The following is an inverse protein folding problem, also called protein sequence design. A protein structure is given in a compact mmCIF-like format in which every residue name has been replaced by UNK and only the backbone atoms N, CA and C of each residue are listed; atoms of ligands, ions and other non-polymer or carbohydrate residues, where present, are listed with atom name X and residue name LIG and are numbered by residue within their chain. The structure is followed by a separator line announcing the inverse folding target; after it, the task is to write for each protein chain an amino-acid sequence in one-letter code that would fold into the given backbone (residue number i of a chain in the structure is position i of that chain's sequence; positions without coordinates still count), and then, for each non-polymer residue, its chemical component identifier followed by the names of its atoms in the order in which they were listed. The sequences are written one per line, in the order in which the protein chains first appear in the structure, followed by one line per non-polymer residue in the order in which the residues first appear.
data_IF_538305991193
#
_entry.id   IF_538305991193
#
_cell.length_a   1.000
_cell.length_b   1.000
_cell.length_c   1.000
_cell.angle_alpha   90.00
_cell.angle_beta   90.00
_cell.angle_gamma   90.00
#
_symmetry.space_group_name_H-M   'P 1'
#
loop_
_entity.id
_entity.type
_entity.pdbx_description
1 polymer ?
#
# COMPACT_ATOMS: atom_id res chain seq x y z
N UNK A 1 -20.78 52.40 -20.83
CA UNK A 1 -19.09 52.40 -19.75
C UNK A 1 -19.44 50.96 -19.53
N UNK A 2 -19.10 50.06 -20.13
CA UNK A 2 -18.61 48.36 -19.62
C UNK A 2 -17.50 47.94 -18.79
N UNK A 3 -18.02 47.71 -17.84
CA UNK A 3 -16.79 47.28 -16.59
C UNK A 3 -16.61 45.57 -17.18
N UNK A 4 -15.19 45.20 -18.05
CA UNK A 4 -14.55 44.42 -18.07
C UNK A 4 -13.72 44.08 -16.35
N UNK A 5 -14.55 43.05 -15.60
CA UNK A 5 -14.12 42.36 -14.83
C UNK A 5 -13.09 41.41 -15.22
N UNK A 6 -11.68 41.76 -14.95
CA UNK A 6 -10.64 40.60 -15.23
C UNK A 6 -10.39 40.16 -14.38
N UNK A 7 -10.89 38.86 -14.50
CA UNK A 7 -10.79 37.88 -13.68
C UNK A 7 -9.11 37.24 -13.15
N UNK A 8 -8.23 37.90 -12.46
CA UNK A 8 -6.87 37.86 -12.43
C UNK A 8 -6.82 36.49 -11.87
N UNK A 9 -6.41 35.67 -12.81
CA UNK A 9 -5.91 34.70 -12.44
C UNK A 9 -4.80 34.07 -11.65
N UNK A 10 -5.20 33.28 -10.33
CA UNK A 10 -4.41 33.58 -9.44
C UNK A 10 -3.17 32.87 -9.96
N UNK A 11 -2.02 33.01 -10.01
CA UNK A 11 -0.81 32.26 -10.50
C UNK A 11 -0.60 30.88 -9.47
N UNK A 12 -1.13 29.76 -9.80
CA UNK A 12 -0.73 28.61 -8.93
C UNK A 12 0.99 28.80 -8.43
N UNK A 13 1.23 29.39 -7.27
CA UNK A 13 2.42 29.15 -6.49
C UNK A 13 3.46 28.17 -7.27
N UNK A 14 4.12 28.35 -7.28
CA UNK A 14 5.49 27.61 -8.02
C UNK A 14 5.34 26.38 -6.93
N UNK A 15 5.39 26.67 -5.59
CA UNK A 15 5.57 25.59 -4.64
C UNK A 15 4.30 24.61 -4.87
N UNK A 16 3.17 25.02 -4.99
CA UNK A 16 2.74 23.53 -5.58
C UNK A 16 2.54 22.58 -6.54
N UNK A 17 3.46 23.23 -7.11
CA UNK A 17 3.62 22.30 -8.36
C UNK A 17 4.90 21.27 -8.34
N UNK A 18 5.63 21.35 -7.19
CA UNK A 18 6.75 20.42 -6.54
C UNK A 18 5.67 19.62 -5.13
N UNK A 19 4.88 20.02 -4.33
CA UNK A 19 4.72 19.20 -3.53
C UNK A 19 3.44 18.65 -3.62
N UNK A 20 3.13 17.36 -3.59
CA UNK A 20 1.66 17.01 -2.93
C UNK A 20 0.54 17.77 -2.39
N UNK A 21 -0.66 18.48 -2.19
CA UNK A 21 -0.90 19.40 -1.72
C UNK A 21 -2.33 18.20 -0.47
N UNK A 22 -2.31 16.94 -0.77
CA UNK A 22 -3.38 16.22 0.35
C UNK A 22 -2.65 15.57 1.12
N UNK A 23 -2.51 16.00 2.32
CA UNK A 23 -1.92 14.93 3.43
C UNK A 23 -2.27 13.19 3.51
N UNK A 24 -3.54 13.15 3.18
CA UNK A 24 -4.61 12.00 3.05
C UNK A 24 -3.86 10.81 2.29
N UNK A 25 -3.60 11.53 0.54
CA UNK A 25 -2.55 11.05 -0.26
C UNK A 25 -1.27 10.15 0.29
N UNK A 26 -0.75 11.38 1.13
CA UNK A 26 0.93 10.55 1.24
C UNK A 26 1.05 9.71 2.46
N UNK A 27 -0.47 9.57 3.60
CA UNK A 27 -0.44 8.74 4.66
C UNK A 27 -1.13 7.45 3.83
N UNK A 28 -1.97 7.46 2.71
CA UNK A 28 -2.76 5.91 2.12
C UNK A 28 -1.16 5.37 0.89
N UNK A 29 -0.41 6.29 0.51
CA UNK A 29 0.90 5.85 -0.06
C UNK A 29 1.94 5.25 0.81
N UNK A 30 2.14 6.36 1.36
CA UNK A 30 3.29 5.41 2.27
C UNK A 30 3.39 4.36 3.83
N UNK A 31 1.58 4.41 4.43
CA UNK A 31 1.73 3.60 5.29
C UNK A 31 1.80 2.01 5.19
N UNK A 32 1.16 1.57 4.18
CA UNK A 32 1.55 0.14 3.66
C UNK A 32 3.38 -0.11 3.84
N UNK A 33 3.95 0.93 3.02
CA UNK A 33 5.74 0.64 2.95
C UNK A 33 6.41 1.03 4.37
N UNK A 34 5.55 1.89 4.93
CA UNK A 34 6.39 1.80 6.52
C UNK A 34 5.79 0.62 7.69
N UNK A 35 4.97 0.36 7.57
CA UNK A 35 4.01 -0.93 8.36
C UNK A 35 5.12 -1.81 8.07
N UNK A 36 5.69 -2.62 6.57
CA UNK A 36 6.72 -3.54 6.10
C UNK A 36 8.20 -3.22 7.04
N UNK A 37 8.57 -1.74 6.80
CA UNK A 37 9.73 -1.30 7.23
C UNK A 37 9.79 -1.64 9.15
N UNK A 38 8.58 -1.36 10.12
CA UNK A 38 8.30 -1.16 11.51
C UNK A 38 8.24 -2.96 11.64
N UNK A 39 7.67 -3.92 11.15
CA UNK A 39 7.07 -4.92 11.10
C UNK A 39 8.12 -6.19 10.54
N UNK A 40 8.63 -5.82 9.36
CA UNK A 40 10.10 -6.22 9.27
C UNK A 40 11.36 -5.97 9.62
N UNK A 41 11.48 -5.09 10.91
CA UNK A 41 12.43 -4.53 11.79
C UNK A 41 13.38 -3.26 11.28
N UNK A 42 13.77 -2.63 11.36
CA UNK A 42 14.00 -1.56 10.55
C UNK A 42 15.79 -1.64 10.62
N UNK A 43 16.11 -1.51 9.39
CA UNK A 43 17.67 -1.21 9.31
C UNK A 43 18.35 -0.15 8.53
N UNK A 44 19.46 -0.12 7.63
CA UNK A 44 20.08 0.46 7.00
C UNK A 44 19.44 0.63 5.54
N UNK A 45 19.24 -0.79 5.12
CA UNK A 45 17.97 -0.84 4.01
C UNK A 45 16.70 -0.89 3.45
N UNK A 46 16.15 -1.67 4.59
CA UNK A 46 15.10 -1.21 4.71
C UNK A 46 14.31 0.51 4.75
N UNK A 47 15.12 1.10 5.59
CA UNK A 47 14.98 2.77 5.96
C UNK A 47 15.43 3.48 4.25
N UNK A 48 16.78 2.99 3.76
CA UNK A 48 16.96 3.18 2.17
C UNK A 48 15.71 2.94 1.43
N UNK A 49 15.07 1.73 1.32
CA UNK A 49 14.51 1.28 0.64
C UNK A 49 12.85 2.21 0.63
N UNK A 50 12.64 2.48 2.38
CA UNK A 50 11.66 3.35 2.10
C UNK A 50 11.87 4.77 1.78
N UNK A 51 13.05 5.51 1.54
CA UNK A 51 13.54 6.73 1.37
C UNK A 51 13.15 6.97 -0.38
N UNK A 52 13.67 5.77 -0.95
CA UNK A 52 13.73 5.35 -2.42
C UNK A 52 11.98 5.43 -2.87
N UNK A 53 11.09 4.37 -2.23
CA UNK A 53 9.91 4.47 -2.35
C UNK A 53 9.10 5.84 -2.41
N UNK A 54 9.21 6.85 -0.92
CA UNK A 54 9.23 8.18 -1.07
C UNK A 54 9.39 8.93 -2.49
N UNK A 55 10.63 9.00 -2.58
CA UNK A 55 11.09 9.83 -4.18
C UNK A 55 10.34 9.37 -5.28
N UNK A 56 9.95 7.87 -5.22
CA UNK A 56 9.16 7.09 -6.41
C UNK A 56 8.25 7.76 -6.43
N UNK A 57 7.06 8.08 -5.41
CA UNK A 57 5.44 8.70 -4.92
C UNK A 57 5.62 9.84 -5.88
N UNK A 58 6.85 11.10 -5.26
CA UNK A 58 7.31 12.09 -5.91
C UNK A 58 7.50 12.35 -7.27
N UNK A 59 8.12 11.67 -7.66
CA UNK A 59 8.54 11.20 -9.01
C UNK A 59 7.07 11.30 -9.89
N UNK A 60 6.07 9.67 -9.22
CA UNK A 60 4.99 9.88 -10.17
C UNK A 60 4.09 10.91 -9.84
N UNK A 61 3.84 11.89 -8.95
CA UNK A 61 3.07 12.38 -8.62
C UNK A 61 3.18 13.65 -10.06
N UNK A 62 4.96 14.30 -10.33
CA UNK A 62 5.28 14.96 -10.85
C UNK A 62 5.28 14.24 -12.35
N UNK A 63 5.68 13.71 -12.89
CA UNK A 63 5.30 12.92 -13.76
C UNK A 63 3.96 12.76 -14.62
N UNK A 64 3.03 12.68 -13.73
CA UNK A 64 1.51 12.46 -14.08
C UNK A 64 1.16 13.60 -14.51
N UNK A 65 1.63 14.64 -13.97
CA UNK A 65 1.17 16.68 -14.26
C UNK A 65 1.45 16.33 -15.84
N UNK A 66 2.55 16.37 -15.97
CA UNK A 66 3.46 16.39 -16.88
C UNK A 66 3.18 15.62 -18.04
N UNK A 67 2.75 14.63 -17.80
CA UNK A 67 2.01 13.74 -19.04
C UNK A 67 0.43 14.10 -19.52
N UNK A 68 0.14 14.43 -18.26
CA UNK A 68 -1.49 15.14 -18.42
C UNK A 68 -1.51 16.41 -19.29
N UNK A 69 -0.47 17.06 -18.97
CA UNK A 69 0.13 18.23 -19.52
C UNK A 69 0.59 18.26 -20.98
N UNK A 70 0.37 17.33 -21.66
CA UNK A 70 1.38 16.65 -23.09
C UNK A 70 2.42 17.43 -22.85
N UNK A 71 2.97 16.83 -21.92
CA UNK A 71 4.86 17.13 -22.31
C UNK A 71 4.67 18.17 -21.56
N UNK A 72 3.91 19.24 -21.21
CA UNK A 72 4.02 20.67 -21.22
C UNK A 72 6.15 21.24 -20.32
N UNK A 73 7.00 22.23 -21.20
CA UNK A 73 8.10 22.67 -20.26
C UNK A 73 7.91 23.22 -18.83
N UNK A 74 6.32 23.62 -18.74
CA UNK A 74 5.81 23.87 -17.24
C UNK A 74 5.84 23.24 -16.05
N UNK A 75 5.94 21.88 -16.48
CA UNK A 75 6.03 20.74 -15.35
C UNK A 75 6.85 20.26 -15.81
N UNK A 76 7.62 20.14 -16.32
CA UNK A 76 9.37 19.39 -16.40
C UNK A 76 10.33 19.71 -15.74
N UNK A 77 10.21 20.68 -14.81
CA UNK A 77 11.77 21.08 -14.18
C UNK A 77 11.54 19.70 -12.31
N UNK A 78 10.51 20.13 -12.12
CA UNK A 78 9.62 19.17 -10.85
C UNK A 78 9.84 18.00 -11.29
N UNK A 79 9.59 17.39 -12.02
CA UNK A 79 9.68 15.98 -12.77
C UNK A 79 11.08 15.54 -13.24
N UNK A 80 12.25 16.13 -13.61
CA UNK A 80 13.21 15.92 -13.55
C UNK A 80 14.35 15.95 -12.45
N UNK A 81 13.84 17.18 -11.45
CA UNK A 81 14.33 17.26 -10.47
C UNK A 81 13.97 15.98 -9.09
N UNK A 82 12.78 15.45 -9.29
CA UNK A 82 12.54 14.17 -8.54
C UNK A 82 12.85 13.09 -9.06
N UNK A 83 13.04 13.44 -10.56
CA UNK A 83 13.72 11.69 -11.71
C UNK A 83 15.24 11.92 -10.95
N UNK A 84 15.71 12.63 -11.02
CA UNK A 84 17.48 12.98 -10.44
C UNK A 84 17.77 12.48 -9.44
N UNK A 85 16.45 13.08 -8.24
CA UNK A 85 16.77 12.47 -6.96
C UNK A 85 16.81 11.12 -6.63
N UNK A 86 15.71 10.93 -7.47
CA UNK A 86 15.47 9.16 -7.24
C UNK A 86 16.46 8.30 -7.83
N UNK A 87 17.34 9.03 -8.87
CA UNK A 87 18.49 8.33 -9.70
C UNK A 87 19.87 7.88 -8.48
N UNK A 88 19.90 9.17 -8.05
CA UNK A 88 21.00 9.50 -6.51
C UNK A 88 20.77 8.50 -5.59
N UNK A 89 19.22 8.43 -5.31
CA UNK A 89 19.21 7.39 -4.47
C UNK A 89 18.93 6.06 -4.51
N UNK A 90 18.26 5.72 -5.65
CA UNK A 90 17.59 4.69 -5.96
C UNK A 90 19.06 3.45 -6.71
N UNK A 91 19.43 4.35 -7.63
CA UNK A 91 20.66 3.57 -8.37
C UNK A 91 21.88 2.46 -7.51
N UNK A 92 22.22 3.67 -6.45
CA UNK A 92 23.16 2.76 -5.50
C UNK A 92 22.70 1.83 -4.87
N UNK A 93 21.36 1.59 -4.63
CA UNK A 93 20.20 0.80 -4.01
C UNK A 93 20.44 -0.38 -4.74
N UNK A 94 20.09 -0.18 -6.04
CA UNK A 94 19.69 -1.34 -6.88
C UNK A 94 20.71 -1.97 -7.30
N UNK A 95 22.24 -1.05 -7.27
CA UNK A 95 23.44 -1.45 -7.52
C UNK A 95 23.84 -2.78 -6.42
N UNK A 96 24.24 -2.09 -5.44
CA UNK A 96 24.49 -2.29 -4.24
C UNK A 96 23.46 -3.98 -3.56
N UNK A 97 21.91 -3.73 -4.05
CA UNK A 97 21.20 -4.93 -3.21
C UNK A 97 20.31 -5.33 -4.65
N UNK A 98 21.12 -6.16 -5.59
CA UNK A 98 20.14 -6.40 -6.80
C UNK A 98 18.74 -7.47 -6.73
N UNK A 99 18.77 -7.89 -5.84
CA UNK A 99 17.64 -8.87 -5.47
C UNK A 99 16.17 -8.23 -5.21
N UNK A 100 16.56 -6.54 -5.53
CA UNK A 100 15.35 -5.75 -5.37
C UNK A 100 14.57 -5.90 -7.09
N UNK A 101 15.72 -5.98 -8.01
CA UNK A 101 15.13 -6.36 -9.69
C UNK A 101 13.91 -7.72 -9.76
N UNK A 102 13.58 -8.38 -8.45
CA UNK A 102 12.89 -9.32 -8.67
C UNK A 102 11.15 -9.11 -9.07
N UNK A 103 11.20 -7.60 -8.40
CA UNK A 103 9.76 -7.30 -8.11
C UNK A 103 9.81 -5.81 -9.49
N UNK A 104 10.92 -5.88 -10.18
CA UNK A 104 10.97 -4.73 -11.59
C UNK A 104 9.82 -4.92 -12.44
N UNK A 105 9.41 -6.47 -12.73
CA UNK A 105 8.36 -6.65 -13.78
C UNK A 105 6.93 -6.29 -13.51
N UNK A 106 6.65 -6.31 -12.01
CA UNK A 106 5.73 -6.46 -11.44
C UNK A 106 5.36 -4.73 -10.88
N UNK A 107 6.73 -4.16 -10.81
CA UNK A 107 6.23 -2.32 -10.67
C UNK A 107 6.77 -1.95 -12.03
N UNK A 108 6.66 -2.71 -12.90
CA UNK A 108 6.88 -1.87 -14.66
C UNK A 108 5.54 -1.75 -15.21
N UNK A 109 5.07 -2.75 -15.07
CA UNK A 109 3.58 -3.12 -15.33
C UNK A 109 2.86 -1.79 -14.31
N UNK A 110 2.68 -2.09 -13.14
CA UNK A 110 2.22 -0.75 -12.30
C UNK A 110 1.96 0.21 -12.99
N UNK A 111 3.76 0.81 -13.07
CA UNK A 111 4.39 2.26 -13.38
C UNK A 111 3.43 2.49 -14.86
N UNK A 112 3.79 1.52 -15.54
CA UNK A 112 3.32 1.90 -17.20
C UNK A 112 1.61 1.97 -17.02
N UNK A 113 0.88 1.33 -16.14
CA UNK A 113 -0.46 1.48 -16.43
C UNK A 113 -1.02 2.66 -15.77
N UNK A 114 -0.44 3.05 -14.54
CA UNK A 114 -0.41 4.18 -13.93
C UNK A 114 -0.12 5.87 -14.33
N UNK A 115 0.81 5.60 -15.61
CA UNK A 115 1.31 6.61 -16.12
C UNK A 115 0.19 6.49 -17.83
N UNK A 116 -0.06 5.35 -17.96
CA UNK A 116 -0.98 5.31 -19.48
C UNK A 116 -2.66 6.12 -18.57
N UNK A 117 -2.92 5.70 -17.27
CA UNK A 117 -3.89 6.51 -16.79
C UNK A 117 -3.59 8.07 -16.81
N UNK A 118 -2.58 8.59 -16.28
CA UNK A 118 -2.14 9.83 -16.29
C UNK A 118 -2.18 10.32 -17.90
N UNK A 119 -1.71 10.00 -18.84
CA UNK A 119 -1.74 10.29 -20.11
C UNK A 119 -3.34 10.37 -20.49
N UNK A 120 -4.06 9.58 -20.36
CA UNK A 120 -5.58 9.23 -20.66
C UNK A 120 -6.49 9.99 -19.98
N UNK A 121 -5.75 10.93 -18.99
CA UNK A 121 -6.08 11.96 -18.10
C UNK A 121 -7.65 10.45 -17.41
N UNK A 122 -7.07 9.16 -17.05
CA UNK A 122 -8.19 8.37 -16.31
C UNK A 122 -7.26 8.51 -15.06
N UNK A 123 -6.79 9.04 -13.99
CA UNK A 123 -5.91 8.67 -12.88
C UNK A 123 -7.32 8.57 -12.00
N UNK A 124 -8.14 9.34 -11.78
CA UNK A 124 -9.18 9.20 -11.30
C UNK A 124 -10.00 7.99 -11.06
N UNK A 125 -10.22 6.91 -12.48
CA UNK A 125 -10.79 6.01 -12.47
C UNK A 125 -11.04 4.97 -11.36
N UNK A 126 -11.77 3.58 -11.33
CA UNK A 126 -11.57 2.41 -10.53
C UNK A 126 -10.44 1.78 -10.97
N UNK A 127 -10.20 1.55 -12.09
CA UNK A 127 -8.88 0.68 -12.52
C UNK A 127 -7.58 1.72 -12.34
N UNK A 128 -7.31 2.90 -12.48
CA UNK A 128 -6.56 3.94 -12.17
C UNK A 128 -5.99 4.15 -10.69
N UNK A 129 -6.77 4.06 -9.77
CA UNK A 129 -6.36 4.21 -8.56
C UNK A 129 -6.29 2.54 -7.85
N UNK A 130 -7.31 1.43 -8.56
CA UNK A 130 -6.67 0.21 -8.33
C UNK A 130 -5.16 -0.28 -8.36
N UNK A 131 -4.45 0.87 -9.29
CA UNK A 131 -2.79 0.17 -9.94
C UNK A 131 -2.37 1.00 -8.71
N UNK A 132 -2.64 2.22 -8.29
CA UNK A 132 -1.82 2.61 -7.53
C UNK A 132 -2.57 2.15 -6.08
N UNK A 133 -3.33 1.92 -5.40
CA UNK A 133 -3.95 0.78 -3.81
C UNK A 133 -2.95 -0.02 -4.28
N UNK A 134 -2.61 -1.37 -5.72
CA UNK A 134 -1.99 -2.45 -5.46
C UNK A 134 -0.22 -2.37 -5.49
N UNK A 135 0.04 -1.00 -6.24
CA UNK A 135 1.62 -0.63 -6.19
C UNK A 135 1.92 0.01 -4.69
N UNK A 136 1.31 0.35 -4.17
CA UNK A 136 1.20 1.23 -2.75
C UNK A 136 0.95 -0.03 -1.54
N UNK A 137 0.43 -0.80 -1.79
CA UNK A 137 0.08 -2.18 -0.28
C UNK A 137 1.15 -3.09 -0.84
N UNK A 138 1.17 -3.47 -2.36
CA UNK A 138 2.61 -4.07 -2.68
C UNK A 138 3.88 -4.04 -1.45
N UNK A 139 4.64 -2.40 -1.48
CA UNK A 139 5.26 -2.05 -0.62
C UNK A 139 5.46 -2.62 0.45
N UNK A 140 4.38 -3.11 0.95
CA UNK A 140 4.65 -3.78 2.67
C UNK A 140 5.29 -4.87 2.14
N UNK A 141 5.03 -5.90 1.59
CA UNK A 141 5.57 -6.94 1.36
C UNK A 141 6.82 -6.82 0.97
N UNK A 142 7.34 -5.70 0.06
CA UNK A 142 9.27 -5.20 -0.59
C UNK A 142 9.74 -4.97 0.57
N UNK A 143 9.00 -3.98 1.72
CA UNK A 143 9.55 -3.37 2.85
C UNK A 143 9.99 -4.84 3.47
N UNK A 144 8.96 -5.32 4.65
CA UNK A 144 8.74 -6.64 4.78
C UNK A 144 10.67 -7.00 4.30
N UNK A 145 10.60 -7.94 3.48
CA UNK A 145 11.48 -8.69 2.68
C UNK A 145 12.85 -8.02 2.88
N UNK A 146 13.42 -6.85 3.26
CA UNK A 146 14.36 -6.31 3.75
C UNK A 146 14.68 -5.68 5.25
N UNK A 147 13.78 -6.49 5.87
CA UNK A 147 13.76 -6.11 7.33
C UNK A 147 14.88 -7.21 8.02
N UNK A 148 15.39 -6.65 9.28
CA UNK A 148 16.34 -7.40 9.91
C UNK A 148 15.31 -8.63 10.60
N UNK A 149 13.76 -9.13 10.91
CA UNK A 149 13.59 -9.56 11.89
C UNK A 149 12.90 -11.09 10.57
N UNK A 150 13.36 -10.62 9.39
CA UNK A 150 13.18 -11.49 7.87
C UNK A 150 14.36 -12.30 8.17
N UNK A 151 15.48 -11.52 7.95
CA UNK A 151 17.30 -11.39 8.26
C UNK A 151 17.53 -12.66 8.91
N UNK A 152 17.33 -11.75 10.40
CA UNK A 152 17.83 -12.63 11.59
C UNK A 152 17.33 -13.99 12.16
N UNK A 153 15.74 -14.39 11.55
CA UNK A 153 15.01 -15.81 12.09
C UNK A 153 15.92 -16.55 11.34
N UNK A 154 15.32 -17.67 12.79
CA UNK A 154 15.94 -19.15 12.28
C UNK A 154 14.80 -19.93 11.72
N UNK A 155 13.48 -19.23 11.20
CA UNK A 155 11.98 -19.89 10.69
C UNK A 155 12.38 -19.04 9.20
N UNK A 156 12.84 -20.50 8.66
CA UNK A 156 13.43 -20.25 6.94
C UNK A 156 11.88 -21.04 6.69
N UNK A 157 11.00 -20.74 7.14
CA UNK A 157 9.62 -21.70 6.77
C UNK A 157 8.66 -21.43 6.05
N UNK A 158 8.77 -22.09 4.33
CA UNK A 158 7.96 -22.39 3.75
C UNK A 158 6.59 -21.83 4.12
N UNK A 159 5.88 -21.49 3.09
CA UNK A 159 4.28 -21.30 2.99
C UNK A 159 3.21 -22.11 4.29
N UNK A 160 3.93 -23.42 4.06
CA UNK A 160 3.45 -24.53 4.73
C UNK A 160 3.79 -24.58 5.85
N UNK A 161 4.68 -24.49 6.59
CA UNK A 161 5.11 -24.44 8.07
C UNK A 161 4.18 -23.20 8.82
N UNK A 162 4.46 -22.06 8.36
CA UNK A 162 3.66 -20.94 9.08
C UNK A 162 2.17 -21.19 8.80
N UNK A 163 1.69 -21.69 7.97
CA UNK A 163 0.29 -22.01 7.82
C UNK A 163 -0.25 -23.45 8.80
N UNK A 164 0.85 -24.38 9.16
CA UNK A 164 0.37 -25.09 9.52
C UNK A 164 0.48 -24.75 11.45
N UNK A 165 1.18 -23.62 11.80
CA UNK A 165 1.61 -23.09 12.90
C UNK A 165 0.79 -22.24 13.39
N UNK A 166 -0.02 -21.55 12.25
CA UNK A 166 -1.46 -20.54 11.99
C UNK A 166 -2.55 -21.86 12.32
N UNK A 167 -2.42 -22.42 11.85
CA UNK A 167 -3.65 -23.61 11.95
C UNK A 167 -3.81 -24.68 13.13
N UNK A 168 -2.56 -24.26 13.62
CA UNK A 168 -2.20 -25.31 14.75
C UNK A 168 -1.53 -27.01 15.19
N UNK A 169 -1.05 -27.11 13.81
CA UNK A 169 -0.29 -28.74 13.72
C UNK A 169 1.01 -28.13 13.93
N UNK A 170 1.53 -28.90 14.69
CA UNK A 170 2.66 -29.14 15.71
C UNK A 170 4.10 -29.66 14.99
N UNK A 171 3.54 -30.08 13.74
CA UNK A 171 5.54 -30.71 12.47
C UNK A 171 6.06 -30.19 12.67
N UNK A 172 7.54 -30.04 13.55
CA UNK A 172 8.65 -28.90 13.56
C UNK A 172 9.70 -30.12 13.07
N UNK A 173 10.07 -29.49 11.88
CA UNK A 173 11.18 -30.21 11.14
C UNK A 173 12.03 -28.91 10.84
N UNK A 174 12.57 -28.45 11.81
CA UNK A 174 13.73 -26.90 11.41
C UNK A 174 14.56 -27.46 11.21
N UNK A 175 15.09 -27.54 10.21
CA UNK A 175 16.45 -27.62 9.43
C UNK A 175 16.95 -26.70 9.34
N UNK A 176 18.03 -26.18 9.64
CA UNK A 176 19.26 -25.41 10.34
C UNK A 176 20.06 -24.10 8.79
N UNK A 177 19.18 -23.02 8.86
CA UNK A 177 19.15 -22.40 7.64
C UNK A 177 19.90 -21.25 7.87
N UNK A 178 20.51 -20.49 9.29
CA UNK A 178 20.77 -19.43 9.70
C UNK A 178 22.20 -18.61 8.79
N UNK A 179 22.69 -19.98 8.33
CA UNK A 179 24.02 -19.55 7.46
C UNK A 179 23.69 -19.49 5.90
N UNK A 180 22.38 -19.58 5.34
CA UNK A 180 21.91 -19.39 4.03
C UNK A 180 20.91 -17.85 3.96
N UNK A 181 20.67 -17.07 4.80
CA UNK A 181 19.89 -16.47 4.68
C UNK A 181 20.78 -14.98 4.00
N UNK A 182 21.57 -14.43 4.52
CA UNK A 182 22.08 -13.57 3.84
C UNK A 182 22.85 -13.66 2.31
N UNK A 183 22.80 -14.77 2.08
CA UNK A 183 23.07 -14.78 0.48
C UNK A 183 22.03 -14.73 -0.09
N UNK A 184 20.70 -14.45 0.36
CA UNK A 184 19.53 -14.47 -0.61
C UNK A 184 19.08 -13.23 -1.43
N UNK A 185 19.39 -11.88 -0.22
CA UNK A 185 19.62 -11.00 -0.81
C UNK A 185 20.23 -9.79 -2.24
N UNK A 186 21.59 -10.93 -1.94
CA UNK A 186 22.93 -10.70 -2.87
C UNK A 186 22.83 -11.34 -4.26
N UNK A 187 21.96 -12.63 -4.16
CA UNK A 187 22.38 -13.67 -5.00
C UNK A 187 21.33 -13.09 -6.60
N UNK A 188 20.89 -11.85 -6.44
CA UNK A 188 19.74 -11.55 -7.10
C UNK A 188 20.71 -11.58 -8.94
N UNK A 189 21.79 -10.93 -8.41
CA UNK A 189 22.93 -11.05 -9.62
C UNK A 189 22.92 -12.30 -10.21
N UNK A 190 22.64 -13.18 -9.59
CA UNK A 190 23.38 -14.94 -10.26
C UNK A 190 22.01 -15.14 -10.91
N UNK A 191 21.04 -14.71 -10.59
CA UNK A 191 19.44 -15.80 -11.32
C UNK A 191 18.82 -14.39 -12.48
N UNK A 192 19.55 -13.19 -12.36
CA UNK A 192 19.37 -12.43 -13.26
C UNK A 192 20.45 -12.65 -14.78
N UNK A 193 21.55 -13.54 -14.64
CA UNK A 193 22.66 -14.38 -15.79
C UNK A 193 22.23 -15.52 -16.10
N UNK A 194 21.02 -16.01 -15.42
CA UNK A 194 20.10 -17.34 -15.98
C UNK A 194 19.30 -16.94 -16.29
N UNK A 195 18.50 -17.98 -17.01
CA UNK A 195 17.08 -17.10 -17.39
C UNK A 195 16.03 -17.96 -16.31
N UNK A 196 15.04 -17.06 -15.95
CA UNK A 196 14.54 -17.61 -14.37
C UNK A 196 13.64 -18.44 -15.05
N UNK A 197 13.87 -19.41 -14.01
CA UNK A 197 13.05 -20.51 -13.98
C UNK A 197 11.98 -20.30 -13.05
N UNK A 198 10.44 -19.95 -12.69
CA UNK A 198 9.80 -19.28 -12.03
C UNK A 198 10.29 -19.72 -10.44
N UNK A 199 10.33 -20.79 -10.11
CA UNK A 199 10.83 -20.98 -8.40
C UNK A 199 12.11 -20.45 -8.27
N UNK A 200 12.89 -20.20 -8.88
CA UNK A 200 14.09 -19.55 -8.46
C UNK A 200 14.60 -17.47 -8.29
N UNK A 201 13.22 -17.20 -9.08
CA UNK A 201 13.15 -16.09 -8.97
C UNK A 201 12.05 -15.77 -7.37
N UNK A 202 11.62 -16.12 -7.33
CA UNK A 202 10.48 -16.03 -6.10
C UNK A 202 10.88 -16.90 -4.88
N UNK A 203 11.53 -16.95 -3.97
CA UNK A 203 12.72 -17.64 -2.96
C UNK A 203 11.23 -17.00 -1.44
N UNK A 204 11.23 -17.84 -0.44
CA UNK A 204 10.05 -17.55 0.37
C UNK A 204 11.35 -16.28 1.23
N UNK A 205 12.40 -15.73 0.75
CA UNK A 205 12.98 -14.72 1.93
C UNK A 205 12.30 -13.36 0.96
N UNK A 206 11.91 -13.62 -0.65
CA UNK A 206 11.20 -12.22 -1.48
C UNK A 206 10.38 -11.54 -0.81
N UNK A 207 9.26 -13.07 0.02
CA UNK A 207 7.77 -13.11 0.06
C UNK A 207 7.65 -13.34 1.22
N UNK A 208 7.73 -12.47 2.04
CA UNK A 208 7.61 -13.18 4.12
C UNK A 208 5.80 -12.92 4.30
N UNK A 209 5.32 -14.23 4.45
CA UNK A 209 3.91 -14.62 4.84
C UNK A 209 3.40 -12.94 5.56
N UNK A 210 3.76 -12.83 6.35
CA UNK A 210 3.60 -11.18 7.01
C UNK A 210 3.31 -10.30 6.22
N UNK A 211 4.35 -9.78 5.58
CA UNK A 211 4.48 -9.00 4.43
C UNK A 211 3.36 -9.42 3.40
N UNK A 212 3.15 -10.48 2.69
CA UNK A 212 2.04 -10.94 1.87
C UNK A 212 0.57 -10.54 2.91
N UNK A 213 0.51 -11.11 3.93
CA UNK A 213 -0.88 -10.39 4.44
C UNK A 213 -0.99 -8.92 4.86
N UNK A 214 0.05 -8.11 5.33
CA UNK A 214 -0.25 -6.57 5.51
C UNK A 214 -0.39 -6.08 3.86
N UNK A 215 0.08 -6.63 2.89
CA UNK A 215 -0.17 -6.37 1.59
C UNK A 215 -1.41 -6.29 1.40
N UNK A 216 -1.83 -7.52 1.59
CA UNK A 216 -3.48 -8.04 1.72
C UNK A 216 -4.67 -6.88 2.14
N UNK A 217 -4.06 -7.05 3.47
CA UNK A 217 -4.69 -6.07 4.29
C UNK A 217 -4.98 -4.25 3.45
N UNK A 218 -3.60 -4.00 3.66
CA UNK A 218 -3.65 -2.27 2.39
C UNK A 218 -4.38 -2.42 1.62
N UNK A 219 -4.09 -3.73 0.81
CA UNK A 219 -5.14 -3.46 -0.36
C UNK A 219 -6.61 -3.61 -0.24
N UNK A 220 -7.15 -4.22 0.29
CA UNK A 220 -8.53 -4.69 0.30
C UNK A 220 -9.39 -3.43 1.17
N UNK A 221 -8.17 -3.00 2.21
CA UNK A 221 -8.82 -1.56 2.83
C UNK A 221 -9.11 -0.60 2.25
N UNK A 222 -7.81 -0.31 1.58
CA UNK A 222 -7.60 1.10 0.42
C UNK A 222 -8.06 0.73 -0.77
N UNK A 223 -8.85 0.00 -1.09
CA UNK A 223 -9.27 -0.38 -2.39
C UNK A 223 -11.19 0.19 -1.66
N UNK A 224 -11.38 -0.21 -0.73
CA UNK A 224 -12.47 -0.05 -0.10
C UNK A 224 -12.77 1.57 0.36
N UNK A 225 -11.69 1.96 0.46
CA UNK A 225 -11.66 3.57 0.89
C UNK A 225 -11.91 4.30 -0.63
N UNK A 226 -11.51 3.30 -1.82
CA UNK A 226 -11.65 4.11 -3.31
C UNK A 226 -13.23 4.34 -3.51
N UNK A 227 -13.81 2.99 -2.98
CA UNK A 227 -15.15 2.97 -3.71
C UNK A 227 -16.26 3.52 -2.90
N UNK A 228 -15.81 4.10 -1.25
CA UNK A 228 -16.69 4.68 -0.38
C UNK A 228 -16.04 6.04 -1.28
N UNK A 229 -15.26 7.04 -1.02
CA UNK A 229 -14.53 8.15 -1.53
C UNK A 229 -15.54 8.59 -2.96
N UNK A 230 -15.30 7.41 -3.48
CA UNK A 230 -16.46 8.02 -5.03
C UNK A 230 -17.77 8.33 -4.69
N UNK A 231 -18.28 7.13 -4.12
CA UNK A 231 -19.75 7.47 -3.42
C UNK A 231 -20.20 9.13 -3.06
N UNK A 232 -19.01 9.42 -2.60
CA UNK A 232 -18.91 10.74 -1.46
C UNK A 232 -18.58 12.04 -2.29
N UNK A 233 -17.72 11.74 -3.02
CA UNK A 233 -17.45 12.92 -3.95
C UNK A 233 -17.82 13.03 -5.56
N UNK A 234 -17.22 12.28 -6.19
CA UNK A 234 -17.17 12.48 -7.67
C UNK A 234 -18.36 11.25 -8.23
N UNK A 235 -18.73 10.55 -7.34
CA UNK A 235 -19.76 9.81 -8.20
C UNK A 235 -20.89 9.69 -7.39
N UNK A 236 -21.45 10.71 -6.41
CA UNK A 236 -22.36 11.06 -5.72
C UNK A 236 -23.74 10.77 -6.21
N UNK A 237 -24.66 10.18 -5.75
CA UNK A 237 -25.79 9.85 -6.06
C UNK A 237 -25.94 8.73 -6.89
N UNK A 238 -25.38 8.07 -7.96
CA UNK A 238 -25.10 6.55 -8.39
C UNK A 238 -25.00 5.61 -7.66
N UNK A 239 -26.09 4.81 -7.91
CA UNK A 239 -26.29 3.88 -6.93
C UNK A 239 -25.31 2.50 -7.04
N UNK A 240 -24.70 2.40 -8.49
CA UNK A 240 -23.97 1.24 -8.74
C UNK A 240 -22.56 1.43 -7.67
N UNK A 241 -22.35 3.30 -7.64
CA UNK A 241 -20.72 2.88 -6.54
C UNK A 241 -21.27 2.85 -5.09
N UNK A 242 -22.49 2.83 -4.72
CA UNK A 242 -23.20 2.86 -3.08
C UNK A 242 -23.05 1.61 -3.35
N UNK A 243 -23.89 0.90 -4.09
CA UNK A 243 -23.81 -1.00 -3.89
C UNK A 243 -22.53 -1.47 -4.19
N UNK A 244 -22.07 -0.97 -5.18
CA UNK A 244 -20.69 -1.80 -4.61
C UNK A 244 -19.83 -1.47 -3.29
N UNK A 245 -19.38 -0.47 -2.88
CA UNK A 245 -19.24 -0.44 -1.71
C UNK A 245 -19.67 -0.70 -0.38
N UNK A 246 -20.88 -0.78 -0.28
CA UNK A 246 -21.90 -1.73 0.71
C UNK A 246 -21.47 -3.48 0.63
N UNK A 247 -21.46 -3.65 -0.98
CA UNK A 247 -20.82 -5.28 -0.78
C UNK A 247 -19.47 -5.40 -0.64
N UNK A 248 -18.19 -4.52 -0.73
CA UNK A 248 -17.34 -4.36 -0.17
C UNK A 248 -17.36 -4.55 1.13
N UNK A 249 -17.45 -3.74 1.65
CA UNK A 249 -17.41 -3.53 3.05
C UNK A 249 -17.81 -4.75 3.46
N UNK A 250 -19.22 -5.11 3.14
CA UNK A 250 -20.05 -6.28 3.65
C UNK A 250 -19.26 -7.35 3.80
N UNK A 251 -18.45 -7.69 2.47
CA UNK A 251 -17.73 -8.96 2.32
C UNK A 251 -16.17 -8.75 3.83
N UNK A 252 -15.90 -7.49 3.91
CA UNK A 252 -15.23 -7.17 4.85
C UNK A 252 -15.36 -8.23 6.27
N UNK A 253 -16.46 -7.65 6.35
CA UNK A 253 -17.19 -7.80 7.80
C UNK A 253 -17.76 -9.61 8.00
N UNK A 254 -18.27 -10.07 6.74
CA UNK A 254 -18.06 -11.28 6.86
C UNK A 254 -16.58 -12.08 6.82
N UNK A 255 -16.10 -12.04 6.32
CA UNK A 255 -13.72 -12.22 6.69
C UNK A 255 -13.94 -12.01 7.50
N UNK A 256 -14.03 -11.25 8.00
CA UNK A 256 -13.58 -10.70 9.42
C UNK A 256 -13.99 -11.73 11.02
N UNK A 257 -15.51 -12.01 10.51
CA UNK A 257 -16.90 -12.59 11.47
C UNK A 257 -16.04 -13.88 11.22
N UNK A 258 -15.75 -14.45 10.07
CA UNK A 258 -15.51 -15.63 9.66
C UNK A 258 -14.36 -15.70 10.61
N UNK A 259 -13.06 -15.27 10.48
CA UNK A 259 -12.13 -15.52 11.10
C UNK A 259 -12.07 -15.25 13.30
N UNK A 260 -12.92 -13.96 13.30
CA UNK A 260 -13.31 -13.98 14.79
C UNK A 260 -14.47 -15.06 15.38
N UNK A 261 -14.75 -15.68 14.31
CA UNK A 261 -16.04 -16.76 14.94
C UNK A 261 -15.28 -18.05 14.87
N UNK A 262 -14.14 -18.48 14.07
CA UNK A 262 -13.23 -19.62 14.09
C UNK A 262 -12.58 -19.61 15.70
N UNK A 263 -11.90 -18.35 15.80
CA UNK A 263 -11.41 -18.37 17.09
C UNK A 263 -11.85 -18.42 18.29
N UNK A 264 -13.26 -17.95 18.36
CA UNK A 264 -14.54 -17.90 19.18
C UNK A 264 -14.91 -19.28 19.95
N UNK A 265 -15.31 -20.45 18.97
CA UNK A 265 -15.67 -21.46 18.73
C UNK A 265 -14.18 -22.25 19.42
N UNK A 266 -12.98 -22.02 18.90
CA UNK A 266 -12.01 -22.90 19.67
C UNK A 266 -11.83 -21.76 21.05
N UNK A 267 -12.63 -20.91 21.44
CA UNK A 267 -12.11 -20.38 23.27
C UNK A 267 -12.34 -19.16 23.19
N UNK A 268 -12.95 -18.43 24.25
CA UNK A 268 -13.34 -16.35 24.01
C UNK A 268 -11.65 -16.36 24.31
N UNK A 269 -11.01 -16.97 25.43
CA UNK A 269 -9.82 -16.84 25.56
C UNK A 269 -8.59 -16.65 24.57
N UNK A 270 -8.77 -17.16 23.41
CA UNK A 270 -8.31 -16.96 22.22
C UNK A 270 -8.04 -15.51 21.08
N UNK A 271 -9.44 -14.53 21.62
CA UNK A 271 -9.20 -13.33 21.02
C UNK A 271 -8.53 -12.57 21.19
N UNK A 272 -7.55 -12.44 20.31
CA UNK A 272 -6.22 -11.35 20.31
C UNK A 272 -7.05 -9.94 20.22
N UNK A 273 -5.57 -9.44 20.41
CA UNK A 273 -5.90 -7.78 19.67
C UNK A 273 -5.83 -7.31 18.64
N UNK A 274 -5.58 -8.58 17.79
CA UNK A 274 -5.45 -8.38 16.61
C UNK A 274 -6.90 -8.64 15.81
N UNK A 275 -7.65 -9.54 16.60
CA UNK A 275 -8.99 -10.11 15.99
C UNK A 275 -10.23 -9.31 16.71
N UNK A 276 -9.75 -8.20 17.50
CA UNK A 276 -10.86 -7.36 18.41
C UNK A 276 -10.41 -6.09 17.49
N UNK A 277 -9.37 -5.61 17.00
CA UNK A 277 -8.87 -4.37 16.19
C UNK A 277 -9.20 -4.56 14.73
N UNK A 278 -9.39 -5.84 14.61
CA UNK A 278 -9.65 -5.80 12.99
C UNK A 278 -11.19 -6.19 12.63
N UNK A 279 -12.48 -6.63 13.63
CA UNK A 279 -13.56 -6.73 14.13
C UNK A 279 -13.85 -5.06 14.06
N UNK A 280 -12.99 -4.26 14.93
CA UNK A 280 -13.50 -2.97 15.76
C UNK A 280 -13.45 -2.11 13.33
N UNK A 281 -12.27 -2.33 13.06
CA UNK A 281 -11.82 -2.05 11.42
C UNK A 281 -12.88 -1.89 10.84
N UNK A 282 -13.19 -3.66 10.50
CA UNK A 282 -14.46 -4.03 9.44
C UNK A 282 -15.63 -2.80 10.02
N UNK A 283 -16.29 -2.76 11.03
CA UNK A 283 -17.63 -2.62 11.38
C UNK A 283 -17.49 -0.63 11.14
N UNK A 284 -16.25 -0.28 11.45
CA UNK A 284 -16.18 1.34 11.14
C UNK A 284 -15.83 1.60 9.71
N UNK A 285 -15.39 0.65 9.12
CA UNK A 285 -15.46 0.88 7.26
C UNK A 285 -16.51 0.56 7.05
N UNK A 286 -17.46 -0.65 7.70
CA UNK A 286 -19.32 -0.34 7.17
C UNK A 286 -20.23 0.60 7.56
N UNK A 287 -19.55 1.11 8.65
CA UNK A 287 -20.94 2.20 9.26
C UNK A 287 -20.38 3.67 8.65
N UNK A 288 -19.33 3.97 8.44
CA UNK A 288 -19.30 5.18 7.00
C UNK A 288 -19.65 4.99 6.24
N UNK A 289 -19.41 4.18 5.43
CA UNK A 289 -19.65 3.54 4.02
C UNK A 289 -21.45 3.46 4.27
N UNK A 290 -22.01 2.88 5.12
CA UNK A 290 -23.78 3.22 5.12
C UNK A 290 -23.82 4.81 5.13
N UNK A 291 -23.39 4.99 6.61
CA UNK A 291 -23.87 6.20 7.24
C UNK A 291 -23.85 7.83 6.36
N UNK A 292 -22.45 7.71 6.01
CA UNK A 292 -22.40 9.03 5.53
C UNK A 292 -23.04 9.19 3.83
N UNK A 293 -22.77 8.07 3.25
CA UNK A 293 -24.01 8.45 1.88
C UNK A 293 -25.49 8.81 1.98
N UNK A 294 -26.01 7.38 3.42
CA UNK A 294 -27.25 8.22 3.62
C UNK A 294 -27.34 9.63 3.83
N UNK A 295 -26.75 10.02 4.55
CA UNK A 295 -26.78 11.49 5.68
C UNK A 295 -26.61 12.36 4.76
N UNK A 296 -25.85 12.41 3.26
CA UNK A 296 -25.70 12.68 2.31
C UNK A 296 -26.65 13.08 1.37
N UNK A 297 -27.59 12.02 1.81
CA UNK A 297 -28.98 12.75 0.87
C UNK A 297 -29.66 13.34 1.34
N UNK A 298 -29.89 13.68 2.81
CA UNK A 298 -30.46 14.76 3.49
C UNK A 298 -29.96 15.93 3.69
N UNK A 299 -28.23 16.04 3.91
CA UNK A 299 -27.73 16.82 4.42
C UNK A 299 -26.61 17.05 3.48
N UNK A 300 -26.23 17.96 2.83
CA UNK A 300 -24.70 18.33 2.36
C UNK A 300 -23.57 18.14 2.72
N UNK A 301 -22.94 17.02 2.78
CA UNK A 301 -21.82 17.02 3.29
C UNK A 301 -20.86 17.32 3.06
N UNK A 302 -19.53 18.49 3.63
CA UNK A 302 -18.28 18.88 3.02
C UNK A 302 -17.28 17.82 2.78
N UNK A 303 -16.71 17.99 1.28
CA UNK A 303 -15.34 17.07 1.67
C UNK A 303 -14.50 16.48 2.55
N UNK A 304 -14.39 17.23 3.57
CA UNK A 304 -13.32 17.24 4.66
C UNK A 304 -13.62 16.30 5.65
N UNK A 305 -15.20 15.76 5.57
CA UNK A 305 -15.79 14.51 6.45
C UNK A 305 -15.06 13.62 6.28
N UNK A 306 -15.33 13.35 4.53
CA UNK A 306 -14.85 12.17 3.69
C UNK A 306 -13.17 12.25 4.17
N UNK A 307 -12.36 12.83 3.73
CA UNK A 307 -11.17 13.35 4.10
C UNK A 307 -10.81 13.01 6.17
N UNK A 308 -11.38 13.17 6.61
CA UNK A 308 -11.10 12.71 7.91
C UNK A 308 -11.06 11.45 8.14
N UNK A 309 -12.46 10.65 8.13
CA UNK A 309 -12.96 9.25 8.15
C UNK A 309 -12.09 8.58 7.33
N UNK A 310 -11.08 8.82 6.36
CA UNK A 310 -9.88 8.01 5.39
C UNK A 310 -8.65 8.13 6.63
N UNK A 311 -8.58 9.42 6.92
CA UNK A 311 -7.71 9.74 7.70
C UNK A 311 -7.35 8.38 8.90
N UNK A 312 -8.54 8.13 9.89
CA UNK A 312 -9.04 7.74 10.91
C UNK A 312 -9.22 6.15 10.60
N UNK A 313 -9.34 5.71 8.88
CA UNK A 313 -9.36 4.54 8.30
C UNK A 313 -8.20 4.01 8.46
N UNK A 314 -6.93 4.81 7.57
CA UNK A 314 -5.44 4.89 7.39
C UNK A 314 -4.98 4.25 8.62
N UNK A 315 -5.44 5.05 10.16
CA UNK A 315 -4.61 4.88 11.21
C UNK A 315 -4.80 3.61 12.20
N UNK A 316 -6.53 3.12 11.66
CA UNK A 316 -6.88 2.19 12.55
C UNK A 316 -6.32 0.79 11.57
N UNK A 317 -6.16 1.13 10.29
CA UNK A 317 -5.47 -0.13 9.56
C UNK A 317 -3.71 -0.17 9.41
N UNK A 318 -3.07 0.92 9.80
CA UNK A 318 -1.75 0.48 10.49
C UNK A 318 -1.81 -0.14 11.79
N UNK A 319 -2.38 0.30 12.65
CA UNK A 319 -2.45 -0.03 14.34
C UNK A 319 -2.33 -1.35 13.85
N UNK A 320 -3.65 -1.98 13.15
CA UNK A 320 -3.87 -3.50 13.16
C UNK A 320 -2.92 -3.64 12.31
N UNK A 321 -2.35 -3.69 11.36
CA UNK A 321 -1.28 -3.75 10.65
C UNK A 321 0.15 -4.20 11.10
N UNK A 322 0.10 -3.30 12.52
CA UNK A 322 1.51 -3.66 13.82
C UNK A 322 1.04 -4.88 14.59
N UNK A 323 -0.09 -5.35 15.23
CA UNK A 323 -0.48 -5.74 15.73
C UNK A 323 0.27 -7.37 15.39
N UNK A 324 -0.87 -7.47 13.94
CA UNK A 324 -0.35 -8.48 12.83
C UNK A 324 0.84 -8.99 12.63
N UNK A 325 1.41 -8.05 12.96
CA UNK A 325 3.20 -7.99 12.86
C UNK A 325 4.40 -8.28 13.39
N UNK A 326 3.67 -7.81 14.95
CA UNK A 326 4.81 -7.55 16.31
C UNK A 326 4.08 -8.35 17.40
N UNK A 327 5.24 -9.62 17.84
CA UNK A 327 4.41 -10.69 18.62
C UNK A 327 4.39 -9.90 19.96
N UNK A 328 3.36 -10.27 20.93
CA UNK A 328 2.84 -9.29 21.52
C UNK A 328 3.51 -9.74 22.80
N UNK A 329 4.67 -9.97 22.82
CA UNK A 329 5.48 -10.36 24.01
C UNK A 329 6.50 -8.88 23.91
N UNK A 330 6.22 -8.44 25.61
CA UNK A 330 6.59 -7.54 26.07
C UNK A 330 6.61 -7.95 27.80
#
# INVERSE_FOLDING_TARGET
MTTRHTYRTRRASTIRTWIPDQPGAWAMALSPALSGLIVGGANTDSVWLFAAWTLCYCVQFTASRWLKSRMSRRYLKPMLGYLTALAIVGLPFVITRPGIMRWAPIYMVLAALSLLAAWTRRERSLWGNGVAVTASSLMAAVETSFGTRNIAGADCAVINGSLNRFLGDGSSTVVAAAGRCETSINAGMDAVRSLPVPGDWWNAYSLPIVGALLAALFAVVQFGSVLFVKTMIRERGKRSYVTASWIWHGVMVLGAGGTAGVSAVRGWDRLDAASVLLVVLVVWLLARAVALPILGRFRPLKPLIAGVTEMMSTVLTFALSLTLGLPLTM
#
